data_IF_352382366765
#
_entry.id   IF_352382366765
#
_cell.length_a   1.000
_cell.length_b   1.000
_cell.length_c   1.000
_cell.angle_alpha   90.00
_cell.angle_beta   90.00
_cell.angle_gamma   90.00
#
_symmetry.space_group_name_H-M   'P 1'
#
loop_
_entity.id
_entity.type
_entity.pdbx_description
1 polymer ?
#
# COMPACT_ATOMS: atom_id res chain seq x y z
N UNK A 1 3.86 -5.88 -12.29
CA UNK A 1 2.33 -6.65 -11.80
C UNK A 1 2.20 -6.09 -10.64
N UNK A 2 0.88 -5.88 -10.78
CA UNK A 2 0.02 -5.78 -9.00
C UNK A 2 -0.86 -7.02 -8.55
N UNK A 3 -0.26 -6.74 -7.22
CA UNK A 3 -0.59 -7.66 -6.11
C UNK A 3 -1.66 -7.37 -5.09
N UNK A 4 -2.00 -6.15 -5.31
CA UNK A 4 -2.70 -5.21 -3.98
C UNK A 4 -3.22 -4.21 -4.88
N UNK A 5 -4.50 -4.07 -4.99
CA UNK A 5 -5.14 -2.84 -5.08
C UNK A 5 -6.48 -2.50 -4.20
N UNK A 6 -6.52 -0.72 -3.87
CA UNK A 6 -7.68 -0.62 -2.96
C UNK A 6 -7.91 0.60 -3.50
N UNK A 7 -9.60 1.03 -3.35
CA UNK A 7 -9.74 2.10 -4.36
C UNK A 7 -11.22 2.80 -3.23
N UNK A 8 -11.51 3.94 -2.87
CA UNK A 8 -12.56 4.38 -1.79
C UNK A 8 -13.25 5.20 -2.78
N UNK A 9 -14.82 5.83 -2.06
CA UNK A 9 -15.64 6.34 -2.68
C UNK A 9 -15.05 7.85 -2.76
N UNK A 10 -14.00 8.39 -2.18
CA UNK A 10 -13.17 9.82 -2.60
C UNK A 10 -12.31 10.07 -3.45
N UNK A 11 -12.43 8.49 -4.25
CA UNK A 11 -11.50 8.62 -5.39
C UNK A 11 -9.63 8.46 -5.40
N UNK A 12 -9.89 7.87 -3.94
CA UNK A 12 -8.28 7.29 -3.51
C UNK A 12 -8.06 6.44 -3.52
N UNK A 13 -6.59 5.71 -4.57
CA UNK A 13 -6.26 4.27 -5.17
C UNK A 13 -4.97 4.44 -4.97
N UNK A 14 -5.02 3.07 -3.80
CA UNK A 14 -3.43 2.39 -3.96
C UNK A 14 -3.39 1.37 -4.88
N UNK A 15 -2.21 0.96 -5.39
CA UNK A 15 -1.69 -0.40 -5.76
C UNK A 15 -0.59 -0.14 -5.27
N UNK A 16 -0.09 -1.99 -5.06
CA UNK A 16 0.86 -2.85 -4.56
C UNK A 16 1.69 -3.33 -5.60
N UNK A 17 2.73 -3.53 -6.42
CA UNK A 17 3.27 -4.43 -7.57
C UNK A 17 4.42 -4.98 -6.93
N UNK A 18 4.73 -6.08 -7.63
CA UNK A 18 5.79 -6.49 -7.76
C UNK A 18 7.40 -5.92 -8.87
N UNK A 19 8.01 -6.12 -8.51
CA UNK A 19 9.28 -5.60 -9.02
C UNK A 19 9.75 -6.79 -10.02
N UNK A 20 9.02 -7.08 -11.26
CA UNK A 20 9.89 -8.19 -12.02
C UNK A 20 9.08 -9.54 -11.18
N UNK A 21 10.08 -10.51 -11.24
CA UNK A 21 9.58 -11.69 -10.32
C UNK A 21 10.49 -11.92 -9.48
N UNK A 22 10.72 -10.88 -8.85
CA UNK A 22 11.93 -10.43 -7.44
C UNK A 22 10.86 -10.52 -6.44
N UNK A 23 11.35 -10.47 -5.11
CA UNK A 23 10.66 -10.16 -3.52
C UNK A 23 10.33 -8.97 -3.22
N UNK A 24 10.88 -8.16 -4.16
CA UNK A 24 10.70 -6.80 -3.64
C UNK A 24 9.43 -6.38 -4.11
N UNK A 25 8.76 -5.42 -3.85
CA UNK A 25 7.52 -4.68 -4.14
C UNK A 25 7.69 -3.34 -3.65
N UNK A 26 6.45 -1.99 -4.50
CA UNK A 26 6.30 -0.71 -4.28
C UNK A 26 5.39 -1.21 -4.39
N UNK A 27 4.94 0.32 -3.60
CA UNK A 27 3.67 1.27 -3.24
C UNK A 27 3.47 2.32 -4.14
N UNK A 28 2.08 2.65 -4.76
CA UNK A 28 1.97 3.90 -5.10
C UNK A 28 0.65 4.13 -4.99
N UNK A 29 0.21 5.57 -4.20
CA UNK A 29 -0.87 5.66 -3.58
C UNK A 29 -1.31 7.46 -4.90
N UNK A 30 -2.54 7.32 -4.93
CA UNK A 30 -3.31 8.29 -5.81
C UNK A 30 -3.91 9.11 -4.64
N UNK A 31 -3.92 10.33 -3.87
CA UNK A 31 -5.19 11.06 -3.35
C UNK A 31 -5.07 11.93 -3.83
N UNK A 32 -6.20 12.72 -3.39
CA UNK A 32 -6.23 14.79 -3.56
C UNK A 32 -5.17 15.29 -3.85
N UNK A 33 -4.68 15.36 -5.28
CA UNK A 33 -3.97 16.68 -5.36
C UNK A 33 -2.48 15.76 -5.53
N UNK A 34 -2.28 14.83 -6.15
CA UNK A 34 -1.38 13.97 -5.89
C UNK A 34 -0.61 12.51 -6.15
N UNK A 35 0.32 11.98 -6.03
CA UNK A 35 0.63 10.74 -6.07
C UNK A 35 2.01 10.70 -5.19
N UNK A 36 1.80 9.19 -4.56
CA UNK A 36 3.05 9.21 -4.13
C UNK A 36 3.76 7.81 -4.13
N UNK A 37 5.18 7.60 -4.48
CA UNK A 37 5.49 6.61 -4.47
C UNK A 37 6.43 5.68 -3.45
N UNK A 38 6.61 4.93 -2.49
CA UNK A 38 7.52 4.22 -1.88
C UNK A 38 7.79 3.21 -1.96
N UNK A 39 8.91 2.18 -1.51
CA UNK A 39 9.18 0.95 -1.50
C UNK A 39 8.48 0.51 -0.41
N UNK A 40 7.95 -1.00 -0.82
CA UNK A 40 7.04 -1.55 0.61
C UNK A 40 8.48 -2.39 1.29
N UNK A 41 8.78 -1.68 3.22
CA UNK A 41 9.62 -2.28 4.05
C UNK A 41 9.13 -3.68 3.84
N UNK A 42 8.06 -3.92 4.11
CA UNK A 42 8.04 -5.45 4.67
C UNK A 42 6.45 -5.75 4.51
N UNK A 43 5.78 -7.35 4.08
CA UNK A 43 4.55 -7.90 3.37
C UNK A 43 4.17 -8.95 4.77
N UNK A 44 3.40 -8.85 4.85
CA UNK A 44 2.24 -9.66 6.02
C UNK A 44 2.22 -11.20 4.58
N UNK A 45 2.46 -11.92 5.35
CA UNK A 45 1.90 -13.54 4.65
C UNK A 45 0.55 -13.57 3.83
N UNK A 46 -0.16 -12.79 3.90
CA UNK A 46 -1.98 -13.49 3.86
C UNK A 46 -1.77 -12.13 2.53
N UNK A 47 -0.90 -11.65 2.09
CA UNK A 47 -1.29 -10.90 0.86
C UNK A 47 -1.65 -9.38 1.21
N UNK A 48 -2.60 -9.12 2.39
CA UNK A 48 -3.15 -7.72 2.40
C UNK A 48 -2.75 -6.76 2.92
N UNK A 49 -1.13 -7.27 3.68
CA UNK A 49 -0.80 -6.67 4.91
C UNK A 49 0.50 -5.63 4.55
N UNK A 50 0.76 -4.43 4.43
CA UNK A 50 1.96 -3.97 3.46
C UNK A 50 2.22 -2.92 4.76
N UNK A 51 3.44 -2.82 4.94
CA UNK A 51 4.29 -1.80 5.49
C UNK A 51 5.56 -0.85 4.35
N UNK A 52 5.41 0.28 4.74
CA UNK A 52 6.19 1.35 3.50
C UNK A 52 6.45 2.90 4.51
N UNK A 53 8.24 2.71 5.01
CA UNK A 53 8.88 3.55 5.64
C UNK A 53 9.45 4.29 4.77
N UNK A 54 9.30 5.75 5.08
CA UNK A 54 10.47 6.28 4.95
C UNK A 54 10.54 7.50 5.60
N UNK A 55 11.43 7.77 6.10
CA UNK A 55 12.08 8.79 7.69
C UNK A 55 11.43 8.54 8.19
N UNK A 56 10.26 9.34 9.29
CA UNK A 56 9.40 9.62 10.16
C UNK A 56 8.23 8.90 9.62
N UNK A 57 7.85 8.65 8.75
CA UNK A 57 7.12 8.46 8.45
C UNK A 57 6.38 6.57 7.61
N UNK A 58 5.24 6.39 8.52
CA UNK A 58 5.23 4.67 8.09
C UNK A 58 3.90 5.06 7.47
N UNK A 59 3.66 4.12 6.17
CA UNK A 59 2.35 3.83 5.94
C UNK A 59 2.00 2.26 6.16
N UNK A 60 0.93 2.21 6.52
CA UNK A 60 0.54 0.61 6.54
C UNK A 60 -0.92 0.45 6.14
N UNK A 61 -1.06 -0.58 5.51
CA UNK A 61 -1.96 -1.07 4.87
C UNK A 61 -2.36 -2.68 5.55
N UNK A 62 -3.72 -2.59 5.80
CA UNK A 62 -4.32 -3.71 6.73
C UNK A 62 -5.50 -4.47 6.11
N UNK A 63 -5.57 -5.12 5.26
CA UNK A 63 -6.71 -5.67 4.58
C UNK A 63 -7.54 -4.74 3.58
N UNK A 64 -8.61 -3.82 4.11
CA UNK A 64 -9.21 -2.83 3.61
C UNK A 64 -8.60 -1.28 4.12
N UNK A 65 -7.80 -0.80 4.89
CA UNK A 65 -7.51 -0.24 5.71
C UNK A 65 -5.83 0.28 5.53
N UNK A 66 -5.76 2.14 5.18
CA UNK A 66 -4.69 2.21 5.43
C UNK A 66 -4.54 3.86 6.07
N UNK A 67 -3.70 3.48 7.23
CA UNK A 67 -2.93 4.47 8.11
C UNK A 67 -1.81 4.86 7.55
N UNK A 68 -1.84 6.38 7.28
CA UNK A 68 -0.04 7.20 7.60
C UNK A 68 0.31 7.46 9.39
N UNK A 69 1.00 7.34 9.43
CA UNK A 69 2.10 7.61 10.66
C UNK A 69 3.05 8.04 10.66
N UNK A 70 3.12 9.41 11.51
CA UNK A 70 4.06 10.38 11.36
C UNK A 70 4.75 10.43 12.94
N UNK A 71 5.96 10.30 12.71
CA UNK A 71 6.61 10.21 14.14
C UNK A 71 5.55 10.01 15.63
N UNK A 72 5.36 8.50 15.07
CA UNK A 72 4.18 7.74 15.95
C UNK A 72 3.15 8.27 16.62
N UNK A 73 2.71 9.63 15.78
CA UNK A 73 0.98 9.54 14.96
C UNK A 73 0.37 9.55 13.95
N UNK A 74 -0.76 8.90 13.98
CA UNK A 74 -1.63 8.81 12.75
C UNK A 74 -2.25 9.87 12.41
N UNK A 75 -1.43 10.14 11.63
CA UNK A 75 -2.48 11.70 10.45
C UNK A 75 -3.50 11.30 9.60
N UNK A 76 -3.37 10.29 9.34
CA UNK A 76 -4.46 9.92 8.54
C UNK A 76 -4.56 8.52 8.36
N UNK A 77 -6.18 8.35 8.01
CA UNK A 77 -6.96 6.67 7.95
C UNK A 77 -7.76 6.54 6.24
N UNK A 78 -7.54 5.80 6.04
CA UNK A 78 -8.79 5.57 4.69
C UNK A 78 -9.61 3.90 4.93
N UNK A 79 -10.63 4.13 4.34
CA UNK A 79 -11.31 2.69 4.37
C UNK A 79 -11.50 2.70 2.96
N UNK A 80 -11.13 1.78 2.25
CA UNK A 80 -11.31 0.97 0.69
C UNK A 80 -12.42 0.01 0.64
N UNK A 81 -13.69 0.40 -0.04
CA UNK A 81 -14.52 -0.16 -0.72
C UNK A 81 -14.82 -1.47 -1.25
N UNK A 82 -13.21 -1.04 -2.28
CA UNK A 82 -12.90 -2.32 -2.91
C UNK A 82 -11.27 -2.48 -2.99
N UNK A 83 -11.35 -3.99 -3.01
CA UNK A 83 -9.87 -4.54 -2.62
C UNK A 83 -9.48 -5.45 -3.32
N UNK A 84 -8.62 -5.54 -4.56
CA UNK A 84 -8.33 -7.09 -4.68
C UNK A 84 -6.76 -6.99 -4.98
N UNK A 85 -6.75 -8.39 -5.21
CA UNK A 85 -5.39 -8.98 -4.64
C UNK A 85 -5.12 -9.95 -5.55
N UNK A 86 -3.58 -10.02 -5.90
CA UNK A 86 -3.21 -11.75 -6.77
C UNK A 86 -2.19 -12.02 -6.25
N UNK A 87 -1.89 -13.40 -6.37
CA UNK A 87 -0.71 -13.78 -5.79
C UNK A 87 0.63 -13.29 -7.03
N UNK A 88 1.87 -13.20 -5.60
CA UNK A 88 2.67 -12.72 -6.81
C UNK A 88 3.75 -13.68 -7.74
N UNK A 89 4.46 -13.52 -8.81
CA UNK A 89 4.61 -13.98 -9.75
C UNK A 89 6.73 -14.14 -9.05
N UNK A 90 6.30 -15.53 -9.13
CA UNK A 90 8.02 -15.62 -7.89
C UNK A 90 8.73 -16.39 -8.96
N UNK A 91 8.97 -16.29 -10.18
CA UNK A 91 9.45 -17.09 -11.50
C UNK A 91 8.90 -18.23 -12.42
#
# INVERSE_FOLDING_TARGET
EWVYAGINEDGDKVVICQVGDTDGFYYRGWYHGGALERDVTSRGSDGRSYTMKSGGTVINIDGSTLDVVQNGKTVSSSVFDGVATREPDWG
#
